data_IF_901225671089
#
_entry.id   IF_901225671089
#
_cell.length_a   1.000
_cell.length_b   1.000
_cell.length_c   1.000
_cell.angle_alpha   90.00
_cell.angle_beta   90.00
_cell.angle_gamma   90.00
#
_symmetry.space_group_name_H-M   'P 1'
#
loop_
_entity.id
_entity.type
_entity.pdbx_description
1 polymer ?
#
# COMPACT_ATOMS: atom_id res chain seq x y z
N UNK A 1 16.76 -24.01 -4.25
CA UNK A 1 15.03 -23.96 -3.83
C UNK A 1 14.58 -22.72 -2.77
N UNK A 2 14.14 -21.73 -3.17
CA UNK A 2 13.64 -20.71 -2.10
C UNK A 2 12.47 -21.13 -1.46
N UNK A 3 12.88 -21.62 -0.12
CA UNK A 3 11.71 -21.63 0.45
C UNK A 3 10.67 -20.05 0.65
N UNK A 4 9.50 -19.77 0.10
CA UNK A 4 8.72 -19.07 0.96
C UNK A 4 8.25 -19.22 2.14
N UNK A 5 8.65 -18.46 3.43
CA UNK A 5 8.54 -18.71 4.55
C UNK A 5 7.11 -18.41 4.41
N UNK A 6 6.24 -19.19 4.92
CA UNK A 6 4.89 -19.48 5.05
C UNK A 6 4.70 -18.16 6.53
N UNK A 7 5.57 -18.50 7.32
CA UNK A 7 5.47 -17.62 8.90
C UNK A 7 5.59 -16.55 8.72
N UNK A 8 6.61 -15.93 8.10
CA UNK A 8 6.78 -14.57 7.98
C UNK A 8 5.50 -13.61 7.22
N UNK A 9 5.28 -14.29 6.22
CA UNK A 9 3.92 -13.79 5.44
C UNK A 9 2.58 -13.49 6.22
N UNK A 10 2.20 -14.47 7.22
CA UNK A 10 1.31 -14.80 7.51
C UNK A 10 1.44 -13.84 9.20
N UNK A 11 2.91 -13.84 9.47
CA UNK A 11 2.81 -12.89 10.99
C UNK A 11 2.90 -11.32 10.50
N UNK A 12 3.34 -11.07 9.16
CA UNK A 12 3.47 -9.46 8.65
C UNK A 12 1.80 -9.14 8.23
N UNK A 13 1.32 -10.16 7.84
CA UNK A 13 -0.17 -9.82 7.35
C UNK A 13 -0.73 -9.41 8.70
N UNK A 14 -0.79 -10.11 9.61
CA UNK A 14 -1.49 -9.94 11.12
C UNK A 14 -1.14 -8.83 11.69
N UNK A 15 0.25 -8.41 11.54
CA UNK A 15 0.88 -6.94 12.15
C UNK A 15 0.41 -5.89 11.26
N UNK A 16 0.31 -6.22 9.85
CA UNK A 16 -0.09 -4.72 8.87
C UNK A 16 -1.58 -4.47 9.24
N UNK A 17 -2.38 -5.71 9.66
CA UNK A 17 -4.17 -5.94 9.93
C UNK A 17 -4.05 -5.00 11.12
N UNK A 18 -3.55 -4.93 12.03
CA UNK A 18 -3.00 -4.42 13.72
C UNK A 18 -2.56 -2.80 13.22
N UNK A 19 -3.50 -1.38 13.43
CA UNK A 19 -3.34 -0.39 13.26
C UNK A 19 -2.06 0.64 13.48
N UNK A 20 -2.27 0.22 15.01
CA UNK A 20 -1.18 0.85 15.41
C UNK A 20 0.16 -0.18 14.79
N UNK A 21 0.41 -0.81 14.92
CA UNK A 21 1.30 -1.80 14.50
C UNK A 21 1.79 -1.35 13.32
N UNK A 22 0.67 -1.51 12.29
CA UNK A 22 0.93 -1.24 10.92
C UNK A 22 1.11 0.70 10.75
N UNK A 23 1.13 1.38 11.40
CA UNK A 23 1.47 2.63 11.70
C UNK A 23 2.68 3.00 11.82
N UNK A 24 2.93 2.63 13.37
CA UNK A 24 4.63 2.45 13.70
C UNK A 24 5.60 2.08 12.28
N UNK A 25 4.88 0.74 11.77
CA UNK A 25 6.23 -0.04 10.78
C UNK A 25 6.30 0.82 9.37
N UNK A 26 5.00 1.45 9.11
CA UNK A 26 5.17 2.12 7.95
C UNK A 26 5.46 3.59 8.15
N UNK A 27 4.77 4.56 9.05
CA UNK A 27 5.98 5.78 9.14
C UNK A 27 7.30 5.76 9.65
N UNK A 28 7.82 4.65 9.94
CA UNK A 28 9.24 3.92 10.26
C UNK A 28 9.95 4.18 8.87
N UNK A 29 9.35 3.26 7.87
CA UNK A 29 9.54 3.00 6.45
C UNK A 29 9.90 4.77 5.47
N UNK A 30 8.35 4.97 5.86
CA UNK A 30 8.06 6.60 5.40
C UNK A 30 9.12 7.29 5.37
N UNK A 31 10.02 7.49 6.55
CA UNK A 31 10.37 8.73 7.99
C UNK A 31 9.80 10.02 7.70
N UNK A 32 8.27 9.84 7.55
CA UNK A 32 6.68 10.56 7.75
C UNK A 32 5.78 9.92 9.44
N UNK A 33 5.69 11.03 9.63
CA UNK A 33 4.55 11.22 10.44
C UNK A 33 3.30 10.97 9.55
N UNK A 34 2.56 9.88 9.99
CA UNK A 34 1.35 9.28 9.76
C UNK A 34 0.20 9.74 10.64
N UNK A 35 -0.81 10.97 10.54
CA UNK A 35 -1.78 11.29 11.01
C UNK A 35 -2.87 10.19 11.22
N UNK A 36 -3.35 9.53 9.82
CA UNK A 36 -4.25 8.95 10.27
C UNK A 36 -3.81 7.54 9.05
N UNK A 37 -4.47 6.48 8.93
CA UNK A 37 -4.02 4.95 8.36
C UNK A 37 -5.49 4.30 8.16
N UNK A 38 -5.64 3.83 7.00
CA UNK A 38 -7.20 3.29 6.76
C UNK A 38 -6.54 2.10 5.54
N UNK A 39 -7.20 0.69 6.01
CA UNK A 39 -6.58 -0.40 5.40
C UNK A 39 -8.08 -0.18 4.48
N UNK A 40 -7.32 -0.92 3.13
CA UNK A 40 -8.14 -0.18 2.29
C UNK A 40 -9.04 -2.35 1.92
N UNK A 41 -9.62 -2.12 0.78
CA UNK A 41 -10.60 -3.51 0.71
C UNK A 41 -9.13 -4.34 -0.40
N UNK A 42 -9.07 -5.11 0.70
CA UNK A 42 -7.56 -6.31 -0.47
C UNK A 42 -8.39 -6.64 -1.91
N UNK A 43 -7.59 -6.12 -2.72
CA UNK A 43 -7.98 -6.92 -4.04
C UNK A 43 -7.46 -8.06 -4.13
N UNK A 44 -8.71 -9.45 -3.90
CA UNK A 44 -8.66 -10.84 -4.64
C UNK A 44 -7.48 -11.47 -4.53
N UNK A 45 -6.59 -12.30 -3.63
CA UNK A 45 -5.42 -12.99 -3.89
C UNK A 45 -5.91 -13.89 -5.42
N UNK A 46 -5.35 -13.50 -5.91
CA UNK A 46 -5.04 -13.92 -7.99
C UNK A 46 -4.31 -15.48 -7.68
N UNK A 47 -5.30 -16.68 -7.60
CA UNK A 47 -4.37 -17.67 -7.76
C UNK A 47 -4.16 -17.89 -9.15
N UNK A 48 -2.81 -17.60 -9.37
CA UNK A 48 -2.06 -17.87 -10.79
C UNK A 48 -2.14 -19.41 -10.74
N UNK A 49 -3.43 -20.07 -11.17
CA UNK A 49 -3.18 -21.33 -11.58
C UNK A 49 -1.84 -21.94 -12.01
N UNK A 50 -0.79 -21.13 -12.28
CA UNK A 50 0.60 -21.61 -12.90
C UNK A 50 1.57 -21.26 -12.01
N UNK A 51 1.79 -20.85 -11.26
CA UNK A 51 2.77 -20.44 -9.80
C UNK A 51 2.33 -21.09 -8.62
N UNK A 52 2.68 -21.83 -7.47
CA UNK A 52 2.19 -21.74 -5.96
C UNK A 52 2.97 -20.38 -5.63
N UNK A 53 2.68 -19.45 -5.57
CA UNK A 53 3.41 -18.62 -5.26
C UNK A 53 1.75 -17.07 -5.26
N UNK A 54 0.99 -16.82 -3.99
CA UNK A 54 0.24 -15.80 -3.78
C UNK A 54 1.24 -14.27 -3.65
N UNK A 55 0.95 -13.77 -4.24
CA UNK A 55 0.98 -12.43 -3.80
C UNK A 55 0.42 -11.35 -2.98
N UNK A 56 0.87 -11.14 -2.07
CA UNK A 56 -0.43 -10.42 -0.74
C UNK A 56 -0.07 -9.34 -1.25
N UNK A 57 -0.81 -8.42 -1.39
CA UNK A 57 -1.27 -7.10 -1.34
C UNK A 57 -1.59 -6.52 -0.30
N UNK A 58 -1.22 -5.28 0.31
CA UNK A 58 -1.91 -4.24 0.86
C UNK A 58 -1.99 -2.98 0.83
N UNK A 59 -2.83 -2.30 0.53
CA UNK A 59 -3.48 -0.83 0.43
C UNK A 59 -4.02 -0.34 1.37
N UNK A 60 -3.09 0.68 1.79
CA UNK A 60 -3.73 1.91 2.45
C UNK A 60 -3.93 3.24 2.18
N UNK A 61 -4.86 4.20 2.60
CA UNK A 61 -5.33 4.94 2.68
C UNK A 61 -4.86 5.79 3.87
N UNK A 62 -3.53 7.00 3.78
CA UNK A 62 -3.13 7.44 4.93
C UNK A 62 -2.49 9.14 4.66
N UNK A 63 -3.04 10.10 5.98
CA UNK A 63 -2.59 11.20 5.86
C UNK A 63 -1.15 11.28 6.44
N UNK A 64 -0.52 11.70 5.64
CA UNK A 64 0.99 12.40 6.32
C UNK A 64 1.22 13.81 6.83
N UNK A 65 2.18 14.02 7.51
CA UNK A 65 2.71 15.08 7.50
C UNK A 65 4.05 15.26 7.56
N UNK A 66 4.68 15.65 6.15
CA UNK A 66 5.94 15.61 5.79
C UNK A 66 7.06 16.53 6.67
N UNK A 67 8.33 16.27 6.66
CA UNK A 67 9.39 17.07 6.92
C UNK A 67 9.35 18.28 7.13
N UNK A 68 8.59 19.11 6.18
CA UNK A 68 8.28 20.44 6.00
C UNK A 68 6.80 20.61 6.30
N UNK A 69 6.46 20.14 7.07
CA UNK A 69 5.12 20.15 7.97
C UNK A 69 3.89 20.29 7.06
N UNK A 70 3.88 20.17 5.35
CA UNK A 70 2.82 20.16 5.21
C UNK A 70 2.20 18.62 5.15
N UNK A 71 0.66 18.56 5.11
CA UNK A 71 -0.49 18.13 5.31
C UNK A 71 -0.16 17.12 3.64
N UNK A 72 -0.76 15.62 3.54
CA UNK A 72 -1.41 14.83 2.48
C UNK A 72 -1.95 14.22 2.65
N UNK A 73 -2.41 13.64 1.95
CA UNK A 73 -3.21 12.46 1.41
C UNK A 73 -2.43 11.59 0.76
N UNK A 74 -2.32 9.80 1.01
CA UNK A 74 -1.27 9.12 0.24
C UNK A 74 -2.05 8.10 0.12
N UNK A 75 -1.96 7.19 -0.95
CA UNK A 75 -2.07 5.51 -1.03
C UNK A 75 -1.01 5.08 -0.95
N UNK A 76 -0.60 4.51 0.06
CA UNK A 76 0.42 3.08 0.22
C UNK A 76 0.28 1.70 0.22
N UNK A 77 0.69 1.00 -1.26
CA UNK A 77 0.54 -0.31 -1.53
C UNK A 77 1.92 -0.97 -0.92
N UNK A 78 1.74 -1.74 0.08
CA UNK A 78 3.23 -2.92 0.17
C UNK A 78 2.44 -4.36 -1.03
N UNK A 79 3.80 -4.43 -1.43
CA UNK A 79 3.49 -5.93 -2.15
C UNK A 79 4.70 -6.53 -1.69
N UNK A 80 4.69 -7.87 -2.46
CA UNK A 80 5.87 -8.76 -1.88
C UNK A 80 5.70 -8.85 -3.68
N UNK A 81 6.87 -8.23 -4.15
CA UNK A 81 7.09 -8.62 -5.14
C UNK A 81 8.59 -9.81 -5.69
N UNK A 82 8.79 -10.41 -6.25
CA UNK A 82 9.67 -11.83 -6.45
C UNK A 82 10.46 -11.16 -7.67
N UNK A 83 9.32 -10.57 -8.71
CA UNK A 83 10.06 -10.56 -9.97
C UNK A 83 9.72 -8.80 -10.61
N UNK A 84 10.68 -8.63 -11.59
CA UNK A 84 10.21 -7.26 -11.66
C UNK A 84 8.81 -6.78 -12.43
N UNK A 85 8.37 -7.90 -13.36
CA UNK A 85 6.78 -7.89 -13.75
C UNK A 85 5.85 -7.44 -12.96
N UNK A 86 6.01 -7.66 -11.41
CA UNK A 86 4.99 -7.34 -10.53
C UNK A 86 4.85 -5.45 -10.39
N UNK A 87 5.93 -5.40 -10.65
CA UNK A 87 6.15 -4.29 -10.40
C UNK A 87 5.43 -2.93 -11.56
N UNK A 88 5.51 -3.35 -13.21
CA UNK A 88 4.96 -3.06 -13.94
C UNK A 88 3.46 -3.41 -14.24
N UNK A 89 3.00 -4.30 -13.40
CA UNK A 89 1.28 -4.22 -13.65
C UNK A 89 0.96 -3.37 -12.05
N UNK A 90 1.37 -2.88 -11.33
CA UNK A 90 0.99 -1.94 -10.70
C UNK A 90 1.50 -0.95 -11.25
N UNK A 91 2.11 -0.20 -12.00
CA UNK A 91 1.99 1.20 -12.30
C UNK A 91 1.03 0.79 -13.60
N UNK A 92 0.35 0.40 -14.15
CA UNK A 92 -1.26 0.47 -14.86
C UNK A 92 -2.00 0.50 -13.97
N UNK A 93 -2.64 -0.04 -12.60
CA UNK A 93 -3.32 0.31 -11.65
C UNK A 93 -3.37 1.71 -10.91
N UNK A 94 -1.87 2.14 -11.08
CA UNK A 94 -2.29 3.68 -10.36
C UNK A 94 -2.54 4.46 -11.42
N UNK A 95 -2.00 4.46 -12.80
CA UNK A 95 -2.71 4.97 -14.01
C UNK A 95 -4.25 5.00 -13.99
N UNK A 96 -5.07 3.90 -13.20
CA UNK A 96 -6.32 3.96 -13.56
C UNK A 96 -6.91 4.45 -12.59
N UNK A 97 -6.18 4.47 -11.00
CA UNK A 97 -6.93 5.23 -9.84
C UNK A 97 -6.49 6.72 -10.14
N UNK A 98 -5.19 7.13 -10.50
CA UNK A 98 -4.91 8.43 -10.80
C UNK A 98 -6.21 9.49 -11.47
N UNK A 99 -6.57 8.54 -12.78
CA UNK A 99 -7.39 8.84 -13.66
C UNK A 99 -8.87 8.97 -12.87
N UNK A 100 -9.13 8.02 -11.73
CA UNK A 100 -10.69 7.89 -11.48
C UNK A 100 -10.65 9.33 -10.15
N UNK A 101 -9.56 9.58 -9.45
CA UNK A 101 -9.43 10.69 -8.70
C UNK A 101 -9.84 10.24 -6.82
N UNK A 102 -9.34 11.07 -5.98
CA UNK A 102 -9.92 10.37 -4.86
C UNK A 102 -10.69 11.30 -4.15
N UNK A 103 -12.19 11.31 -3.21
CA UNK A 103 -13.06 12.62 -3.08
C UNK A 103 -11.78 12.86 -1.85
N UNK A 104 -11.34 14.39 -1.91
CA UNK A 104 -10.15 15.41 -0.80
C UNK A 104 -11.75 15.90 -0.01
N UNK A 105 -11.76 16.07 0.83
CA UNK A 105 -12.73 16.84 2.30
C UNK A 105 -12.93 18.26 2.05
N UNK A 106 -13.45 19.01 1.86
CA UNK A 106 -13.78 19.71 1.53
C UNK A 106 -13.70 20.53 -0.23
N UNK A 107 -14.79 20.44 -0.88
CA UNK A 107 -15.17 21.20 -2.09
C UNK A 107 -14.13 21.61 -3.22
N UNK A 108 -13.05 20.96 -3.04
CA UNK A 108 -11.78 20.63 -4.20
C UNK A 108 -12.41 20.04 -5.18
N UNK A 109 -11.14 20.23 -6.73
CA UNK A 109 -11.52 19.39 -7.60
C UNK A 109 -10.57 18.45 -7.25
N UNK A 110 -11.43 17.17 -7.12
CA UNK A 110 -10.59 15.57 -7.59
C UNK A 110 -9.02 16.05 -8.24
N UNK A 111 -8.18 16.18 -6.87
CA UNK A 111 -6.19 16.01 -7.42
C UNK A 111 -5.90 14.76 -7.22
N UNK A 112 -4.76 14.91 -7.99
CA UNK A 112 -4.00 13.45 -8.33
C UNK A 112 -3.53 13.64 -6.80
N UNK A 113 -3.42 11.85 -6.30
CA UNK A 113 -2.44 12.01 -4.72
C UNK A 113 -1.77 11.40 -4.95
N UNK A 114 -0.61 11.74 -4.32
CA UNK A 114 0.66 11.33 -4.19
C UNK A 114 0.44 9.92 -3.93
N UNK A 115 1.95 8.84 -4.67
CA UNK A 115 1.69 7.20 -4.24
C UNK A 115 2.82 7.28 -3.92
N UNK A 116 3.24 5.73 -2.43
CA UNK A 116 4.30 6.00 -1.68
C UNK A 116 4.50 4.16 -2.27
N UNK A 117 5.12 3.73 -2.74
CA UNK A 117 5.37 1.88 -3.17
C UNK A 117 6.47 1.66 -2.15
N UNK A 118 6.61 0.78 -1.44
CA UNK A 118 7.29 -0.10 -0.66
C UNK A 118 7.49 -1.38 -0.82
#
# INVERSE_FOLDING_TARGET
>A
MQIANPIYDVVFKHLMQNNEIATLILSTILEEEILSLDLLPQETAMALENRSFTVYRLDFSARIKTAIGEEKHVIIEIQKAKFAADIMRFRRYLGDQYKKGFPVEGNKAQKATPIISI
#
